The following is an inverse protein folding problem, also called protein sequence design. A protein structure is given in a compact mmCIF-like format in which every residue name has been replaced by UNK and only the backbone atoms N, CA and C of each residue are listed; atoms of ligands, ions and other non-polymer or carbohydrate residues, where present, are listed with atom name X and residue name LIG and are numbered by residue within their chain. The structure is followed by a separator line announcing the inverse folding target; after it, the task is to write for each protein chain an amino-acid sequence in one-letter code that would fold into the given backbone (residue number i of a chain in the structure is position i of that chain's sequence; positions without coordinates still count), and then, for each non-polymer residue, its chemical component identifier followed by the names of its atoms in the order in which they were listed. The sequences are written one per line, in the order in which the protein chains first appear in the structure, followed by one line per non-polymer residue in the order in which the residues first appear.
data_IF_182278162113
#
_entry.id   IF_182278162113
#
_cell.length_a   1.000
_cell.length_b   1.000
_cell.length_c   1.000
_cell.angle_alpha   90.00
_cell.angle_beta   90.00
_cell.angle_gamma   90.00
#
_symmetry.space_group_name_H-M   'P 1'
#
loop_
_entity.id
_entity.type
_entity.pdbx_description
1 polymer ?
#
# COMPACT_ATOMS: atom_id res chain seq x y z
N UNK A 1 -15.76 6.58 -1.86
CA UNK A 1 -14.70 5.43 -1.41
C UNK A 1 -13.62 6.48 -1.09
N UNK A 2 -12.71 6.18 -0.15
CA UNK A 2 -11.69 6.99 0.18
C UNK A 2 -10.86 6.96 -1.05
N UNK A 3 -10.14 7.66 -2.00
CA UNK A 3 -9.00 7.63 -2.71
C UNK A 3 -8.07 8.44 -2.18
N UNK A 4 -6.81 7.97 -2.57
CA UNK A 4 -5.40 8.23 -2.56
C UNK A 4 -5.01 9.57 -3.31
N UNK A 5 -4.65 10.62 -3.08
CA UNK A 5 -3.68 11.41 -4.33
C UNK A 5 -2.56 11.96 -3.85
N UNK A 6 -1.90 11.54 -4.50
CA UNK A 6 -0.14 11.92 -4.45
C UNK A 6 0.47 13.11 -5.72
N UNK A 7 1.06 14.16 -4.82
CA UNK A 7 2.10 14.86 -5.51
C UNK A 7 0.98 16.30 -6.31
N UNK A 8 -0.05 16.01 -6.14
CA UNK A 8 -1.18 16.63 -6.66
C UNK A 8 -0.95 18.33 -6.28
N UNK A 9 -0.72 18.88 -6.86
CA UNK A 9 -0.40 20.52 -6.27
C UNK A 9 -2.44 21.37 -6.66
N UNK A 10 -2.96 20.74 -7.23
CA UNK A 10 -3.99 21.71 -7.61
C UNK A 10 -3.83 23.15 -7.88
N UNK A 11 -4.72 23.27 -8.22
CA UNK A 11 -5.03 24.87 -8.68
C UNK A 11 -5.93 25.94 -7.45
N UNK A 12 -5.18 25.18 -6.35
CA UNK A 12 -5.94 25.79 -5.24
C UNK A 12 -5.11 26.87 -4.18
N UNK A 13 -5.99 28.16 -4.18
CA UNK A 13 -4.85 29.43 -4.04
C UNK A 13 -4.81 28.90 -2.20
N UNK A 14 -5.25 28.27 -1.62
CA UNK A 14 -5.20 28.19 -0.06
C UNK A 14 -4.02 27.11 -0.03
N UNK A 15 -3.38 26.92 -1.25
CA UNK A 15 -2.03 25.34 -0.48
C UNK A 15 -0.68 26.15 -0.99
N UNK A 16 0.22 26.09 -0.08
CA UNK A 16 1.23 26.10 -0.76
C UNK A 16 2.47 25.10 -0.86
N UNK A 17 3.05 25.13 -1.42
CA UNK A 17 4.54 24.11 -1.50
C UNK A 17 5.58 24.88 -1.99
N UNK A 18 6.59 24.63 -1.38
CA UNK A 18 8.07 24.77 -1.73
C UNK A 18 8.96 23.97 -2.74
N UNK A 19 8.08 22.94 -2.82
CA UNK A 19 8.85 21.35 -3.61
C UNK A 19 7.75 20.78 -4.62
N UNK A 20 6.97 21.66 -4.99
CA UNK A 20 5.72 20.91 -6.04
C UNK A 20 4.74 20.48 -5.57
N UNK A 21 4.62 19.70 -4.26
CA UNK A 21 3.78 18.92 -3.66
C UNK A 21 4.30 17.42 -3.65
N UNK A 22 5.88 17.58 -3.99
CA UNK A 22 6.19 16.25 -4.06
C UNK A 22 6.75 15.77 -2.52
N UNK A 23 6.15 14.22 -2.16
CA UNK A 23 5.61 13.46 -1.24
C UNK A 23 4.66 13.75 -0.37
N UNK A 24 3.88 14.71 -1.01
CA UNK A 24 2.27 14.79 -0.24
C UNK A 24 1.02 13.95 -0.77
N UNK A 25 0.49 13.01 0.14
CA UNK A 25 -0.42 12.15 0.18
C UNK A 25 -1.86 12.40 0.37
N UNK A 26 -2.88 12.57 0.49
CA UNK A 26 -4.22 13.05 1.23
C UNK A 26 -4.93 11.78 0.64
N UNK A 27 -6.28 12.07 1.49
CA UNK A 27 -7.26 11.15 1.25
C UNK A 27 -8.31 11.82 1.01
N UNK A 28 -8.90 11.76 0.13
CA UNK A 28 -10.56 12.32 -0.66
C UNK A 28 -11.33 11.17 -0.96
N UNK A 29 -12.34 11.84 -0.19
CA UNK A 29 -13.93 10.94 -0.49
C UNK A 29 -14.66 10.91 -1.67
N UNK A 30 -14.45 9.97 -2.80
CA UNK A 30 -15.57 9.94 -4.01
C UNK A 30 -16.40 9.30 -3.60
N UNK A 31 -17.92 9.83 -3.61
CA UNK A 31 -18.76 8.69 -4.15
C UNK A 31 -18.50 7.83 -5.07
N UNK A 32 -18.47 8.30 -6.36
CA UNK A 32 -18.13 7.51 -7.57
C UNK A 32 -17.12 6.63 -8.15
N UNK A 33 -16.19 7.13 -6.92
CA UNK A 33 -15.09 5.91 -7.27
C UNK A 33 -14.86 4.36 -6.95
N UNK A 34 -14.05 3.71 -7.40
CA UNK A 34 -14.48 2.40 -7.29
C UNK A 34 -14.89 1.49 -7.74
N UNK A 35 -14.97 0.51 -8.42
CA UNK A 35 -15.92 -0.73 -8.49
C UNK A 35 -16.27 -1.52 -7.62
N UNK A 36 -17.57 -2.02 -7.56
CA UNK A 36 -17.99 -2.79 -6.71
C UNK A 36 -17.63 -3.71 -5.68
N UNK A 37 -16.82 -4.23 -6.72
CA UNK A 37 -15.58 -5.25 -5.68
C UNK A 37 -14.32 -4.63 -5.37
N UNK A 38 -14.19 -3.34 -5.61
CA UNK A 38 -12.87 -2.49 -4.79
C UNK A 38 -13.74 -2.08 -3.90
N UNK A 39 -14.81 -1.53 -3.82
CA UNK A 39 -15.79 -1.46 -2.39
C UNK A 39 -15.90 -2.23 -1.98
N UNK A 40 -16.29 -3.57 -1.85
CA UNK A 40 -16.72 -4.80 -1.20
C UNK A 40 -15.00 -4.75 -0.38
N UNK A 41 -14.30 -5.11 -1.38
CA UNK A 41 -12.84 -5.34 -0.40
C UNK A 41 -12.84 -4.18 0.40
N UNK A 42 -12.55 -2.80 0.36
CA UNK A 42 -12.54 -1.80 1.49
C UNK A 42 -13.46 -2.24 2.52
N UNK A 43 -14.49 -2.81 2.56
CA UNK A 43 -15.62 -2.70 3.72
C UNK A 43 -15.34 -4.09 3.86
N UNK A 44 -14.67 -5.09 3.53
CA UNK A 44 -14.50 -6.37 4.04
C UNK A 44 -13.02 -6.05 4.90
N UNK A 45 -12.21 -5.74 4.64
CA UNK A 45 -10.97 -4.72 5.12
C UNK A 45 -11.39 -4.05 6.54
N UNK A 46 -12.15 -2.95 6.00
CA UNK A 46 -12.75 -2.55 7.47
C UNK A 46 -13.46 -2.97 8.83
N UNK A 47 -13.98 -4.14 8.26
CA UNK A 47 -14.80 -5.34 9.01
C UNK A 47 -13.66 -6.07 9.93
N UNK A 48 -12.83 -6.62 9.11
CA UNK A 48 -11.30 -7.36 9.55
C UNK A 48 -10.70 -6.39 10.84
N UNK A 49 -10.10 -4.85 10.42
CA UNK A 49 -9.74 -4.62 11.12
C UNK A 49 -11.01 -4.04 12.15
N UNK A 50 -11.99 -4.02 12.29
CA UNK A 50 -12.99 -3.72 13.71
C UNK A 50 -13.02 -5.35 14.66
N UNK A 51 -12.80 -6.21 13.93
CA UNK A 51 -13.15 -7.71 14.33
C UNK A 51 -11.96 -7.33 15.35
N UNK A 52 -10.40 -7.42 14.83
CA UNK A 52 -9.17 -7.92 15.45
C UNK A 52 -8.51 -6.57 16.01
N UNK A 53 -9.41 -5.14 16.13
CA UNK A 53 -8.48 -4.27 16.80
C UNK A 53 -7.76 -4.09 17.92
N UNK A 54 -8.20 -5.07 18.72
CA UNK A 54 -7.73 -5.19 19.80
C UNK A 54 -6.88 -6.41 19.73
N UNK A 55 -6.41 -7.48 18.67
CA UNK A 55 -6.05 -8.78 18.66
C UNK A 55 -4.42 -8.54 18.49
N UNK A 56 -4.58 -7.83 17.11
CA UNK A 56 -3.66 -7.93 16.22
C UNK A 56 -3.42 -6.57 16.10
N UNK A 57 -2.27 -6.24 15.83
CA UNK A 57 -1.72 -4.45 15.28
C UNK A 57 -2.25 -4.61 14.32
N UNK A 58 -3.09 -3.50 13.47
CA UNK A 58 -3.30 -3.38 12.53
C UNK A 58 -2.70 -2.45 11.58
N UNK A 59 -2.39 -2.97 10.33
CA UNK A 59 -1.40 -1.94 9.60
C UNK A 59 -2.28 -0.68 9.05
N UNK A 60 -1.70 0.58 9.13
CA UNK A 60 -1.85 1.43 8.63
C UNK A 60 -2.45 2.61 7.62
N UNK A 61 -1.46 1.53 6.43
CA UNK A 61 -1.00 1.25 4.97
C UNK A 61 -2.18 0.33 4.19
N UNK A 62 -2.90 -0.43 4.96
CA UNK A 62 -3.72 -1.64 4.35
C UNK A 62 -4.47 -0.88 3.11
N UNK A 63 -5.24 -0.04 3.09
CA UNK A 63 -5.82 0.90 2.38
C UNK A 63 -5.12 1.25 1.20
N UNK A 64 -3.95 1.71 1.53
CA UNK A 64 -2.90 2.54 0.74
C UNK A 64 -2.69 1.49 -0.65
N UNK A 65 -2.06 0.53 -0.15
CA UNK A 65 -1.46 -0.63 -0.85
C UNK A 65 -2.55 -1.45 -1.57
N UNK A 66 -3.76 -1.41 -1.21
CA UNK A 66 -4.76 -2.02 -1.77
C UNK A 66 -4.83 -0.95 -2.83
N UNK A 67 -4.70 0.26 -3.21
CA UNK A 67 -4.93 1.18 -4.72
C UNK A 67 -4.16 0.61 -5.09
N UNK A 68 -2.79 1.07 -4.61
CA UNK A 68 -1.69 1.64 -5.14
C UNK A 68 -1.25 0.06 -6.06
N UNK A 69 -1.09 -1.26 -5.34
CA UNK A 69 -1.01 -2.48 -6.07
C UNK A 69 -1.90 -2.79 -7.63
N UNK A 70 -2.93 -2.30 -7.12
CA UNK A 70 -4.48 -2.62 -8.14
C UNK A 70 -3.85 -2.01 -9.19
N UNK A 71 -3.33 -0.57 -9.04
CA UNK A 71 -3.49 0.04 -10.00
C UNK A 71 -2.19 -0.02 -11.06
N UNK A 72 -1.30 -0.68 -10.33
CA UNK A 72 0.07 -1.47 -11.34
C UNK A 72 -0.04 -2.73 -11.50
N UNK A 73 -1.31 -3.47 -11.33
CA UNK A 73 -1.64 -4.74 -11.68
C UNK A 73 -0.75 -5.91 -11.40
N UNK A 74 -0.34 -5.55 -9.68
CA UNK A 74 0.92 -6.44 -8.71
C UNK A 74 0.59 -7.88 -8.96
N UNK A 75 1.28 -8.71 -9.32
CA UNK A 75 1.42 -9.94 -9.00
C UNK A 75 2.99 -10.25 -7.97
N UNK A 76 2.96 -9.88 -6.76
CA UNK A 76 3.71 -10.91 -5.96
C UNK A 76 4.29 -12.62 -6.73
N UNK A 77 5.12 -12.46 -7.49
CA UNK A 77 5.85 -14.16 -8.24
C UNK A 77 6.49 -14.87 -7.10
N UNK A 78 7.61 -14.13 -6.31
CA UNK A 78 8.36 -14.53 -5.94
C UNK A 78 8.02 -15.04 -4.43
N UNK A 79 7.68 -16.69 -4.26
CA UNK A 79 7.43 -17.14 -3.11
C UNK A 79 8.09 -16.61 -1.75
N UNK A 80 7.24 -16.55 -0.70
CA UNK A 80 7.43 -16.61 0.85
C UNK A 80 8.54 -17.25 1.32
N UNK A 81 9.57 -16.80 2.02
CA UNK A 81 10.37 -17.84 2.41
C UNK A 81 9.69 -17.94 4.05
N UNK A 82 10.09 -19.26 4.33
CA UNK A 82 9.81 -18.82 5.67
C UNK A 82 10.95 -19.88 6.37
N UNK A 83 11.07 -19.65 7.61
CA UNK A 83 12.00 -19.89 8.14
C UNK A 83 11.80 -20.47 9.32
N UNK A 84 11.52 -21.45 10.26
CA UNK A 84 11.34 -22.05 11.62
C UNK A 84 12.66 -21.79 12.55
N UNK A 85 12.38 -21.68 13.70
CA UNK A 85 13.01 -21.63 14.62
C UNK A 85 14.41 -22.74 14.62
N UNK A 86 15.71 -22.31 14.85
CA UNK A 86 16.88 -23.02 15.10
C UNK A 86 16.89 -23.37 13.21
N UNK A 87 16.62 -23.04 12.28
CA UNK A 87 16.74 -22.81 10.93
C UNK A 87 18.12 -22.08 10.72
N UNK A 88 19.37 -22.95 9.96
CA UNK A 88 20.02 -21.85 9.06
C UNK A 88 19.69 -20.75 8.16
N UNK A 89 19.65 -19.67 8.52
CA UNK A 89 19.59 -18.60 7.51
C UNK A 89 20.58 -18.62 6.42
N UNK A 90 20.63 -19.38 5.01
CA UNK A 90 21.53 -19.55 3.94
C UNK A 90 21.66 -18.08 3.15
N UNK A 91 22.30 -17.87 2.36
CA UNK A 91 22.18 -16.73 1.79
C UNK A 91 21.45 -16.69 0.83
N UNK A 92 21.26 -17.94 -0.08
CA UNK A 92 19.71 -18.13 -0.61
C UNK A 92 18.60 -17.84 -0.27
N UNK A 93 18.27 -17.81 1.01
CA UNK A 93 17.22 -17.49 1.79
C UNK A 93 16.99 -15.88 1.99
N UNK A 94 18.45 -15.52 2.49
CA UNK A 94 18.16 -13.65 2.23
C UNK A 94 17.98 -13.45 1.01
N UNK A 95 18.91 -13.63 0.03
CA UNK A 95 18.98 -13.06 -1.13
C UNK A 95 16.93 -13.00 -1.64
N UNK A 96 16.90 -14.51 -1.44
CA UNK A 96 14.73 -15.11 -1.83
C UNK A 96 14.01 -13.47 -1.31
N UNK A 97 14.57 -13.24 0.02
CA UNK A 97 13.56 -12.95 0.96
C UNK A 97 13.53 -11.37 0.52
N UNK A 98 14.94 -11.06 0.18
CA UNK A 98 15.54 -9.34 0.14
C UNK A 98 14.87 -9.19 -1.46
N UNK A 99 14.82 -9.94 -2.57
CA UNK A 99 14.14 -9.81 -4.14
C UNK A 99 12.94 -9.55 -3.70
N UNK A 100 12.45 -10.47 -3.08
CA UNK A 100 11.06 -10.41 -3.01
C UNK A 100 10.56 -9.17 -2.04
N UNK A 101 10.74 -8.92 -1.17
CA UNK A 101 10.69 -7.74 -0.55
C UNK A 101 10.98 -6.61 -1.51
N UNK A 102 12.00 -6.02 -2.13
CA UNK A 102 12.20 -5.38 -3.36
C UNK A 102 11.37 -4.95 -4.15
N UNK A 103 10.80 -6.26 -4.97
CA UNK A 103 9.60 -6.42 -5.78
C UNK A 103 8.59 -5.74 -5.55
N UNK A 104 8.53 -6.14 -4.18
CA UNK A 104 6.76 -5.70 -3.43
C UNK A 104 6.85 -3.79 -3.45
N UNK A 105 7.99 -3.78 -2.88
CA UNK A 105 7.95 -2.03 -2.37
C UNK A 105 8.20 -1.37 -3.49
N UNK A 106 8.87 -1.69 -4.75
CA UNK A 106 9.34 -0.94 -6.09
C UNK A 106 7.71 -0.86 -6.39
N UNK A 107 6.66 -2.04 -6.44
CA UNK A 107 5.51 -1.39 -6.60
C UNK A 107 4.42 -0.64 -6.07
N UNK A 108 5.00 -0.95 -4.80
CA UNK A 108 4.19 0.65 -3.49
C UNK A 108 5.03 2.14 -3.86
N UNK A 109 6.11 2.75 -4.39
CA UNK A 109 6.39 3.89 -4.72
C UNK A 109 5.73 4.57 -5.79
N UNK A 110 5.49 5.89 -5.05
CA UNK A 110 4.79 6.06 -5.83
C UNK A 110 5.58 7.18 -7.50
N UNK A 111 4.79 8.06 -8.34
CA UNK A 111 5.11 8.27 -9.49
C UNK A 111 6.05 9.64 -8.93
N UNK A 112 6.20 10.71 -8.20
CA UNK A 112 6.88 10.80 -7.41
C UNK A 112 7.88 10.71 -6.73
N UNK A 113 8.34 9.38 -7.07
CA UNK A 113 9.35 8.47 -5.74
C UNK A 113 9.41 8.14 -4.61
N UNK A 114 8.24 8.55 -3.85
CA UNK A 114 7.53 8.44 -2.47
C UNK A 114 6.91 7.81 -2.12
#
# INVERSE_FOLDING_TARGET
MWKLKIAEGGNDPYIFSTNNFVGRQIWEFDPGAGSPEERAEVEEARQNFYKNRYQIKASGDLLWRMQFLRERKFKQTITPIKIEDGQEITYENATTALKRAVHFYSALQASDGH
#
